data_IF_672294712489
#
_entry.id   IF_672294712489
#
_cell.length_a   1.000
_cell.length_b   1.000
_cell.length_c   1.000
_cell.angle_alpha   90.00
_cell.angle_beta   90.00
_cell.angle_gamma   90.00
#
_symmetry.space_group_name_H-M   'P 1'
#
loop_
_entity.id
_entity.type
_entity.pdbx_description
1 polymer ?
#
# COMPACT_ATOMS: atom_id res chain seq x y z
N UNK A 1 19.20 63.99 -30.38
CA UNK A 1 19.27 62.80 -29.54
C UNK A 1 18.06 62.20 -29.79
N UNK A 2 18.38 60.96 -30.41
CA UNK A 2 17.40 60.18 -31.08
C UNK A 2 17.14 59.01 -29.18
N UNK A 3 15.32 58.67 -30.01
CA UNK A 3 14.55 58.15 -29.16
C UNK A 3 15.24 56.81 -28.36
N UNK A 4 14.67 56.01 -27.35
CA UNK A 4 15.13 54.74 -26.96
C UNK A 4 13.97 54.25 -27.84
N UNK A 5 14.24 52.92 -28.24
CA UNK A 5 13.61 51.89 -29.09
C UNK A 5 12.47 51.42 -27.99
N UNK A 6 11.79 50.54 -28.72
CA UNK A 6 10.50 49.96 -27.83
C UNK A 6 10.44 48.84 -27.31
N UNK A 7 10.19 48.46 -26.32
CA UNK A 7 10.04 47.35 -26.12
C UNK A 7 9.42 46.42 -26.47
N UNK A 8 9.67 45.38 -26.90
CA UNK A 8 8.93 44.52 -27.68
C UNK A 8 8.15 43.39 -26.77
N UNK A 9 6.83 43.31 -26.53
CA UNK A 9 6.11 42.51 -25.77
C UNK A 9 6.78 41.19 -26.19
N UNK A 10 7.35 40.41 -25.59
CA UNK A 10 7.20 39.01 -25.77
C UNK A 10 6.27 38.57 -25.18
N UNK A 11 5.34 37.84 -25.98
CA UNK A 11 4.55 36.89 -25.83
C UNK A 11 4.64 35.81 -25.00
N UNK A 12 4.52 35.39 -23.74
CA UNK A 12 4.03 34.28 -23.22
C UNK A 12 4.19 33.17 -24.30
N UNK A 13 5.43 32.57 -24.36
CA UNK A 13 5.44 31.31 -25.31
C UNK A 13 5.93 30.06 -24.60
N UNK A 14 4.81 28.86 -24.56
CA UNK A 14 4.35 27.63 -23.70
C UNK A 14 4.01 27.76 -22.27
N UNK A 15 2.90 28.08 -22.16
CA UNK A 15 1.57 27.73 -21.57
C UNK A 15 1.13 26.29 -22.19
N UNK A 16 0.86 25.60 -22.31
CA UNK A 16 -1.05 24.85 -23.27
C UNK A 16 -0.02 24.53 -24.68
N UNK A 17 1.10 23.34 -24.34
CA UNK A 17 1.40 22.18 -25.67
C UNK A 17 0.54 21.52 -24.27
N UNK A 18 -0.76 20.60 -24.62
CA UNK A 18 -1.16 19.76 -24.04
C UNK A 18 -1.28 19.12 -25.16
N UNK A 19 -0.02 18.52 -25.39
CA UNK A 19 0.07 16.70 -26.28
C UNK A 19 -1.48 16.10 -25.18
N UNK A 20 -1.94 15.86 -26.31
CA UNK A 20 -3.11 14.18 -26.13
C UNK A 20 -1.93 13.40 -25.41
N UNK A 21 -1.72 13.15 -24.81
CA UNK A 21 -1.01 12.09 -24.40
C UNK A 21 -1.64 10.90 -24.70
N UNK A 22 -0.93 10.08 -25.64
CA UNK A 22 -1.81 8.56 -25.78
C UNK A 22 -2.36 7.92 -24.66
N UNK A 23 -2.08 7.59 -24.02
CA UNK A 23 -2.11 6.84 -22.66
C UNK A 23 -1.64 8.17 -21.27
N UNK A 24 -2.57 8.33 -20.21
CA UNK A 24 -3.06 8.98 -18.96
C UNK A 24 -1.83 7.91 -17.66
N UNK A 25 -1.39 8.77 -16.30
CA UNK A 25 -1.36 7.58 -15.47
C UNK A 25 -2.32 6.90 -15.02
N UNK A 26 -3.44 7.92 -15.13
CA UNK A 26 -4.53 6.97 -14.22
C UNK A 26 -4.99 6.00 -15.01
N UNK A 27 -5.28 5.79 -16.45
CA UNK A 27 -5.67 4.63 -17.17
C UNK A 27 -4.45 3.55 -16.77
N UNK A 28 -3.38 4.02 -17.00
CA UNK A 28 -2.09 2.93 -16.65
C UNK A 28 -2.52 2.26 -15.03
N UNK A 29 -2.52 3.13 -14.20
CA UNK A 29 -3.43 2.61 -12.81
C UNK A 29 -4.71 1.43 -12.76
N UNK A 30 -5.40 2.28 -13.81
CA UNK A 30 -6.50 1.35 -13.54
C UNK A 30 -6.37 0.07 -14.32
N UNK A 31 -5.89 0.06 -15.61
CA UNK A 31 -5.50 -1.32 -15.77
C UNK A 31 -4.35 -2.21 -14.57
N UNK A 32 -3.31 -1.65 -14.41
CA UNK A 32 -2.95 -2.22 -12.65
C UNK A 32 -4.32 -3.22 -11.84
N UNK A 33 -4.74 -2.29 -11.67
CA UNK A 33 -5.83 -2.77 -10.58
C UNK A 33 -6.68 -3.74 -11.18
N UNK A 34 -7.14 -3.62 -12.53
CA UNK A 34 -8.03 -4.82 -13.30
C UNK A 34 -7.43 -6.04 -13.03
N UNK A 35 -5.73 -5.93 -13.31
CA UNK A 35 -5.22 -6.88 -13.95
C UNK A 35 -5.03 -7.91 -11.94
N UNK A 36 -4.70 -7.13 -11.51
CA UNK A 36 -4.11 -7.64 -9.64
C UNK A 36 -5.48 -8.44 -9.54
N UNK A 37 -6.79 -7.79 -9.41
CA UNK A 37 -8.39 -8.02 -9.42
C UNK A 37 -8.22 -9.40 -10.11
N UNK A 38 -8.09 -9.26 -11.48
CA UNK A 38 -8.47 -11.02 -12.56
C UNK A 38 -7.08 -11.97 -11.68
N UNK A 39 -6.16 -11.52 -11.34
CA UNK A 39 -4.86 -12.50 -10.71
C UNK A 39 -5.81 -12.84 -9.41
N UNK A 40 -6.11 -12.24 -8.48
CA UNK A 40 -6.35 -12.50 -7.27
C UNK A 40 -7.77 -13.40 -7.27
N UNK A 41 -8.32 -13.11 -8.51
CA UNK A 41 -9.88 -14.23 -8.82
C UNK A 41 -9.70 -15.06 -9.46
N UNK A 42 -8.50 -15.75 -10.49
CA UNK A 42 -7.69 -17.05 -10.45
C UNK A 42 -7.44 -17.54 -9.67
N UNK A 43 -6.49 -16.87 -8.66
CA UNK A 43 -5.92 -17.96 -7.22
C UNK A 43 -7.24 -17.90 -6.45
N UNK A 44 -8.48 -17.31 -6.08
CA UNK A 44 -9.49 -17.98 -5.42
C UNK A 44 -9.97 -18.80 -5.66
N UNK A 45 -10.48 -19.08 -6.99
CA UNK A 45 -11.15 -19.71 -7.96
C UNK A 45 -10.16 -21.32 -8.27
N UNK A 46 -9.03 -21.56 -7.51
CA UNK A 46 -8.55 -22.37 -7.80
C UNK A 46 -9.12 -23.82 -7.51
N UNK A 47 -9.72 -24.20 -6.77
CA UNK A 47 -10.41 -25.56 -6.30
C UNK A 47 -11.90 -25.45 -7.79
N UNK A 48 -12.22 -24.95 -8.86
CA UNK A 48 -13.33 -25.14 -9.28
C UNK A 48 -12.76 -24.74 -10.77
N UNK A 49 -12.43 -25.75 -11.38
CA UNK A 49 -12.13 -26.15 -13.25
C UNK A 49 -13.00 -24.50 -13.98
N UNK A 50 -14.00 -24.76 -13.33
CA UNK A 50 -15.42 -23.85 -14.48
C UNK A 50 -14.97 -22.24 -14.57
N UNK A 51 -14.71 -21.93 -12.95
CA UNK A 51 -14.53 -21.06 -12.37
C UNK A 51 -13.23 -20.04 -12.85
N UNK A 52 -12.05 -21.51 -12.79
CA UNK A 52 -10.40 -21.33 -12.67
C UNK A 52 -10.63 -21.01 -14.58
N UNK A 53 -11.29 -21.66 -15.23
CA UNK A 53 -10.85 -20.77 -16.92
C UNK A 53 -11.28 -19.68 -17.10
N UNK A 54 -12.86 -19.58 -16.54
CA UNK A 54 -13.65 -18.01 -16.65
C UNK A 54 -12.71 -16.94 -16.14
N UNK A 55 -11.71 -17.13 -15.41
CA UNK A 55 -11.27 -16.32 -14.49
C UNK A 55 -9.75 -16.01 -15.32
N UNK A 56 -9.03 -17.81 -15.71
CA UNK A 56 -8.09 -17.41 -16.76
C UNK A 56 -8.75 -16.69 -18.15
N UNK A 57 -9.68 -16.89 -18.66
CA UNK A 57 -9.72 -16.08 -19.91
C UNK A 57 -10.16 -14.09 -19.81
N UNK A 58 -10.73 -14.24 -18.63
CA UNK A 58 -10.88 -12.17 -18.29
C UNK A 58 -9.78 -12.30 -18.05
N UNK A 59 -8.65 -13.09 -17.43
CA UNK A 59 -7.22 -12.27 -17.09
C UNK A 59 -6.90 -12.07 -18.45
N UNK A 60 -6.59 -13.02 -19.47
CA UNK A 60 -6.16 -12.97 -20.74
C UNK A 60 -6.53 -11.84 -21.23
N UNK A 61 -7.94 -11.17 -21.34
CA UNK A 61 -8.42 -10.15 -21.94
C UNK A 61 -7.94 -8.79 -21.85
N UNK A 62 -7.15 -8.99 -20.65
CA UNK A 62 -7.14 -7.98 -19.53
C UNK A 62 -5.43 -7.66 -19.70
N UNK A 63 -4.54 -8.87 -20.24
CA UNK A 63 -3.55 -8.44 -20.44
C UNK A 63 -3.09 -8.37 -21.78
N UNK A 64 -4.26 -8.63 -22.52
CA UNK A 64 -4.31 -7.97 -24.02
C UNK A 64 -4.39 -6.37 -24.11
N UNK A 65 -5.65 -6.13 -23.16
CA UNK A 65 -5.52 -4.46 -23.32
C UNK A 65 -4.34 -3.86 -22.57
N UNK A 66 -3.95 -4.60 -21.64
CA UNK A 66 -2.64 -3.85 -21.45
C UNK A 66 -1.36 -4.06 -22.03
N UNK A 67 -0.82 -5.14 -23.09
CA UNK A 67 -0.16 -4.83 -23.78
C UNK A 67 -0.43 -4.11 -24.91
N UNK A 68 -1.58 -3.56 -25.21
CA UNK A 68 -1.53 -2.95 -26.42
C UNK A 68 -1.24 -1.36 -26.11
N UNK A 69 -2.13 -1.10 -24.65
CA UNK A 69 -1.88 0.36 -23.91
C UNK A 69 0.10 0.39 -24.09
N UNK A 70 0.38 -0.86 -23.52
CA UNK A 70 2.03 -0.39 -23.69
C UNK A 70 2.82 -0.35 -25.04
N UNK A 71 1.97 -0.96 -25.89
CA UNK A 71 2.54 -0.92 -27.43
C UNK A 71 2.76 0.54 -27.51
N UNK A 72 1.55 1.25 -27.90
CA UNK A 72 1.09 2.30 -27.50
C UNK A 72 2.29 3.11 -27.11
N UNK A 73 2.55 3.01 -25.65
CA UNK A 73 3.74 3.80 -24.70
C UNK A 73 5.14 3.62 -25.38
N UNK A 74 5.55 2.76 -26.16
CA UNK A 74 6.57 1.83 -26.71
C UNK A 74 6.71 2.56 -28.56
N UNK A 75 5.59 3.07 -28.79
CA UNK A 75 6.17 3.55 -30.28
C UNK A 75 5.72 4.90 -29.57
N UNK A 76 5.28 5.88 -28.64
CA UNK A 76 4.97 7.09 -28.29
C UNK A 76 6.50 7.91 -27.37
N UNK A 77 6.76 9.25 -27.23
CA UNK A 77 7.57 9.92 -26.46
C UNK A 77 8.20 8.99 -25.27
N UNK A 78 9.48 8.97 -25.12
CA UNK A 78 10.23 8.57 -24.82
C UNK A 78 10.02 9.25 -22.83
N UNK A 79 10.20 10.05 -23.45
CA UNK A 79 9.83 11.27 -22.03
C UNK A 79 8.77 11.05 -21.50
N UNK A 80 7.42 11.03 -21.95
CA UNK A 80 6.03 10.87 -21.40
C UNK A 80 6.15 9.09 -21.10
N UNK A 81 6.87 7.97 -21.69
CA UNK A 81 7.29 7.10 -21.08
C UNK A 81 8.11 6.93 -19.69
N UNK A 82 8.95 7.71 -19.56
CA UNK A 82 9.58 8.14 -18.79
C UNK A 82 8.63 9.30 -17.27
N UNK A 83 8.19 9.69 -17.96
CA UNK A 83 6.74 10.44 -16.89
C UNK A 83 6.07 9.57 -15.97
N UNK A 84 5.46 8.42 -16.99
CA UNK A 84 4.66 7.60 -16.87
C UNK A 84 5.04 6.62 -15.79
N UNK A 85 5.95 5.86 -16.54
CA UNK A 85 6.59 4.72 -15.81
C UNK A 85 7.94 4.51 -15.03
N UNK A 86 8.85 5.79 -15.44
CA UNK A 86 9.92 6.16 -14.93
C UNK A 86 10.19 6.52 -13.31
N UNK A 87 8.78 7.09 -12.71
CA UNK A 87 9.54 7.65 -11.10
C UNK A 87 9.47 7.11 -10.38
N UNK A 88 8.36 5.70 -10.07
CA UNK A 88 8.49 5.38 -8.79
C UNK A 88 8.77 3.45 -9.16
N UNK A 89 8.94 3.49 -10.57
CA UNK A 89 9.00 2.56 -11.32
C UNK A 89 7.29 1.46 -10.73
N UNK A 90 6.40 1.82 -9.87
CA UNK A 90 5.25 0.77 -9.18
C UNK A 90 4.92 0.17 -10.31
N UNK A 91 4.14 1.31 -11.47
CA UNK A 91 3.12 0.42 -12.23
C UNK A 91 3.88 -0.35 -13.31
N UNK A 92 4.90 -0.32 -13.25
CA UNK A 92 5.63 -1.51 -14.12
C UNK A 92 5.70 -2.59 -13.57
N UNK A 93 6.42 -2.80 -12.16
CA UNK A 93 6.08 -3.79 -11.52
C UNK A 93 5.04 -4.05 -11.21
N UNK A 94 3.83 -3.83 -10.63
CA UNK A 94 2.65 -4.31 -10.52
C UNK A 94 2.28 -5.07 -11.93
N UNK A 95 2.48 -4.60 -12.41
CA UNK A 95 2.23 -5.24 -13.95
C UNK A 95 3.09 -6.69 -13.67
N UNK A 96 4.69 -6.79 -13.63
CA UNK A 96 5.58 -7.32 -13.54
C UNK A 96 4.78 -8.65 -12.65
N UNK A 97 4.41 -8.25 -11.32
CA UNK A 97 4.16 -9.17 -10.75
C UNK A 97 3.01 -10.52 -11.00
N UNK A 98 2.20 -9.60 -11.66
CA UNK A 98 1.03 -10.74 -11.98
C UNK A 98 1.45 -11.72 -13.20
N UNK A 99 2.52 -11.36 -13.92
CA UNK A 99 3.62 -12.10 -14.83
C UNK A 99 4.41 -13.64 -13.83
N UNK A 100 4.96 -12.63 -12.83
CA UNK A 100 5.95 -14.07 -12.18
C UNK A 100 4.79 -14.44 -10.94
N UNK A 101 3.50 -13.93 -10.58
CA UNK A 101 2.92 -14.93 -9.57
C UNK A 101 1.31 -15.97 -10.14
N UNK A 102 1.21 -15.48 -11.61
CA UNK A 102 -0.01 -16.33 -12.11
C UNK A 102 0.84 -17.65 -13.13
N UNK A 103 0.08 -18.82 -12.80
CA UNK A 103 0.88 -20.07 -13.67
C UNK A 103 -0.20 -20.33 -14.54
N UNK A 104 0.00 -19.81 -15.97
CA UNK A 104 -1.28 -21.00 -16.88
C UNK A 104 -1.00 -22.18 -17.14
N UNK A 105 -1.87 -23.20 -17.19
CA UNK A 105 -1.41 -24.35 -17.14
C UNK A 105 -1.69 -24.54 -18.86
N UNK A 106 -2.79 -24.21 -19.59
CA UNK A 106 -3.03 -24.64 -20.52
C UNK A 106 -3.01 -23.51 -21.66
N UNK A 107 -2.78 -22.25 -21.56
CA UNK A 107 -2.75 -20.95 -21.87
C UNK A 107 -0.79 -20.29 -22.13
N UNK A 108 -0.47 -21.57 -22.14
CA UNK A 108 1.18 -21.04 -21.67
C UNK A 108 1.73 -20.05 -22.96
N UNK A 109 1.29 -20.64 -24.24
CA UNK A 109 1.72 -20.10 -25.02
C UNK A 109 0.72 -18.75 -25.92
N UNK A 110 -0.23 -18.65 -24.91
CA UNK A 110 -1.00 -17.34 -25.37
C UNK A 110 -0.32 -15.96 -26.16
N UNK A 111 -0.50 -15.63 -27.20
CA UNK A 111 -0.09 -14.82 -27.50
C UNK A 111 -0.40 -13.11 -26.74
N UNK A 112 -1.27 -13.11 -26.15
CA UNK A 112 -1.68 -11.87 -25.19
C UNK A 112 -0.90 -11.69 -24.42
N UNK A 113 -0.34 -12.94 -23.23
CA UNK A 113 0.55 -13.33 -22.41
C UNK A 113 1.63 -13.27 -23.08
N UNK A 114 1.96 -13.70 -23.77
CA UNK A 114 3.31 -13.57 -24.54
C UNK A 114 4.09 -12.55 -24.88
N UNK A 115 3.13 -11.63 -25.69
CA UNK A 115 2.80 -9.75 -25.90
C UNK A 115 3.07 -9.08 -25.17
N UNK A 116 2.48 -9.69 -24.00
CA UNK A 116 2.21 -8.27 -22.91
C UNK A 116 3.87 -8.61 -22.11
N UNK A 117 4.17 -9.89 -21.73
CA UNK A 117 5.50 -10.00 -21.08
C UNK A 117 7.05 -9.26 -21.77
N UNK A 118 6.51 -9.32 -23.37
CA UNK A 118 7.93 -8.83 -24.18
C UNK A 118 7.27 -7.30 -24.20
N UNK A 119 6.41 -7.04 -24.48
CA UNK A 119 6.29 -5.29 -24.10
C UNK A 119 6.96 -5.01 -22.68
N UNK A 120 6.59 -5.86 -21.72
CA UNK A 120 7.25 -5.34 -20.32
C UNK A 120 8.72 -5.53 -20.45
N UNK A 121 9.13 -6.73 -21.01
CA UNK A 121 10.91 -6.55 -21.12
C UNK A 121 11.10 -5.34 -21.71
N UNK A 122 10.43 -5.27 -22.55
CA UNK A 122 11.25 -3.78 -23.56
C UNK A 122 10.96 -2.38 -22.46
N UNK A 123 10.07 -2.26 -22.14
CA UNK A 123 9.98 -0.83 -21.30
C UNK A 123 11.13 -0.70 -20.14
N UNK A 124 11.18 -1.93 -19.79
CA UNK A 124 12.64 -2.53 -18.96
C UNK A 124 13.59 -2.13 -19.35
N UNK A 125 13.50 -2.90 -20.82
CA UNK A 125 15.00 -2.09 -21.38
C UNK A 125 15.42 -0.44 -21.67
N UNK A 126 14.33 -0.03 -22.17
CA UNK A 126 14.25 1.12 -22.15
C UNK A 126 14.07 2.51 -21.17
N UNK A 127 13.84 1.96 -20.17
CA UNK A 127 13.64 2.37 -18.85
C UNK A 127 15.43 1.98 -18.08
N UNK A 128 16.04 0.84 -18.42
CA UNK A 128 17.53 0.55 -18.08
C UNK A 128 18.55 1.88 -18.80
N UNK A 129 18.22 1.78 -20.13
CA UNK A 129 18.58 3.05 -20.52
C UNK A 129 18.86 4.32 -20.59
N UNK A 130 17.64 4.52 -20.09
CA UNK A 130 17.49 5.95 -19.31
C UNK A 130 17.88 6.09 -18.43
N UNK A 131 18.90 5.26 -17.28
CA UNK A 131 18.93 5.08 -16.36
C UNK A 131 17.92 5.55 -14.96
N UNK A 132 16.32 5.44 -15.38
CA UNK A 132 15.43 5.73 -14.83
C UNK A 132 15.10 4.48 -14.26
N UNK A 133 15.59 3.23 -14.24
CA UNK A 133 15.48 1.67 -13.90
C UNK A 133 15.33 1.85 -12.57
N UNK A 134 14.61 1.45 -11.69
CA UNK A 134 14.96 0.88 -10.19
C UNK A 134 14.24 -0.62 -9.91
N UNK A 135 15.07 -1.62 -9.01
CA UNK A 135 15.16 -2.64 -9.35
C UNK A 135 13.62 -2.57 -8.16
N UNK A 136 12.37 -2.64 -8.31
CA UNK A 136 11.57 -2.95 -7.57
C UNK A 136 11.49 -4.78 -6.74
N UNK A 137 12.51 -4.82 -5.86
CA UNK A 137 12.16 -5.66 -5.14
C UNK A 137 10.92 -6.06 -3.98
N UNK A 138 10.24 -6.54 -4.13
CA UNK A 138 8.74 -6.89 -3.83
C UNK A 138 9.30 -7.87 -2.75
N UNK A 139 10.28 -7.43 -1.32
CA UNK A 139 10.69 -7.58 -0.30
C UNK A 139 9.25 -8.12 0.33
N UNK A 140 9.58 -9.32 1.24
CA UNK A 140 8.62 -10.01 2.25
C UNK A 140 8.66 -8.57 3.31
N UNK A 141 7.25 -7.94 4.60
CA UNK A 141 7.86 -6.43 4.97
C UNK A 141 9.41 -7.66 5.76
N UNK A 142 10.11 -6.66 6.28
CA UNK A 142 11.06 -7.06 6.95
C UNK A 142 11.17 -7.35 8.21
N UNK A 143 10.08 -5.81 8.85
CA UNK A 143 10.09 -5.65 10.39
C UNK A 143 8.84 -4.79 10.24
N UNK A 144 7.90 -5.01 11.18
CA UNK A 144 6.55 -4.62 11.50
C UNK A 144 6.82 -3.71 13.11
N UNK A 145 7.05 -2.44 13.25
CA UNK A 145 6.67 -1.96 14.47
C UNK A 145 5.26 -1.20 14.85
N UNK A 146 4.61 -1.12 16.20
CA UNK A 146 3.94 -0.03 17.08
C UNK A 146 4.34 0.51 18.07
N UNK A 147 4.28 1.98 17.91
CA UNK A 147 4.31 2.69 19.05
C UNK A 147 3.01 2.51 19.75
N UNK A 148 3.06 1.62 21.44
CA UNK A 148 1.92 1.48 22.07
C UNK A 148 2.20 2.19 23.29
N UNK A 149 1.75 2.67 24.29
CA UNK A 149 1.83 3.39 25.37
C UNK A 149 1.69 1.82 26.24
N UNK A 150 2.18 1.55 27.41
CA UNK A 150 1.81 0.08 28.62
C UNK A 150 0.53 -0.18 28.60
N UNK A 151 -0.24 1.21 28.85
CA UNK A 151 -2.21 1.27 29.21
C UNK A 151 -2.69 2.33 28.03
N UNK A 152 -3.87 1.89 27.51
CA UNK A 152 -4.89 2.04 26.94
C UNK A 152 -5.74 2.88 28.10
N UNK A 153 -6.25 4.16 28.18
CA UNK A 153 -7.23 4.68 29.08
C UNK A 153 -8.79 4.32 28.24
N UNK A 154 -9.83 3.73 28.82
CA UNK A 154 -10.98 3.33 29.00
C UNK A 154 -11.64 4.88 28.38
N UNK A 155 -12.43 4.91 27.40
CA UNK A 155 -12.92 6.53 26.86
C UNK A 155 -12.37 7.21 25.76
N UNK A 156 -10.84 6.88 25.68
CA UNK A 156 -9.66 7.66 25.11
C UNK A 156 -9.84 7.17 23.64
N UNK A 157 -9.48 7.92 22.70
CA UNK A 157 -9.38 7.57 21.03
C UNK A 157 -8.46 6.76 21.00
N UNK A 158 -7.40 5.85 20.48
CA UNK A 158 -6.78 5.10 19.92
C UNK A 158 -6.40 5.14 18.70
N UNK A 159 -4.93 5.39 18.43
CA UNK A 159 -4.32 5.43 17.07
C UNK A 159 -3.31 4.99 17.12
N UNK A 160 -3.01 4.17 16.93
CA UNK A 160 -1.84 3.34 16.95
C UNK A 160 -1.36 2.60 15.27
N UNK A 161 -0.82 3.83 14.35
CA UNK A 161 0.08 3.82 12.89
C UNK A 161 0.98 2.36 13.04
N UNK A 162 0.98 1.20 12.07
CA UNK A 162 2.07 0.61 11.84
C UNK A 162 3.30 1.16 11.21
N UNK A 163 4.28 1.02 11.75
CA UNK A 163 5.74 1.11 11.26
C UNK A 163 5.69 0.12 9.75
N UNK A 164 6.18 -0.16 8.93
CA UNK A 164 6.76 -1.30 7.73
C UNK A 164 8.10 -0.85 7.29
N UNK A 165 8.82 -1.80 7.71
CA UNK A 165 10.31 -1.57 6.89
C UNK A 165 10.29 -3.04 6.39
N UNK A 166 11.05 -2.18 5.03
CA UNK A 166 11.39 -3.50 3.56
C UNK A 166 11.06 -2.39 2.78
N UNK A 167 11.45 -3.31 1.60
CA UNK A 167 10.55 -3.04 0.16
C UNK A 167 9.65 -2.87 -0.51
N UNK A 168 8.30 -2.55 0.41
CA UNK A 168 6.88 -3.30 -0.10
C UNK A 168 6.19 -1.99 -0.06
N UNK A 169 5.04 -1.91 -0.93
CA UNK A 169 4.05 -0.90 -1.10
C UNK A 169 2.85 -1.55 0.14
N UNK A 170 2.84 -0.42 0.87
CA UNK A 170 1.05 -0.92 2.06
C UNK A 170 0.08 -0.94 1.40
N UNK A 171 -0.08 -0.58 -0.01
CA UNK A 171 -0.80 -0.96 -0.48
C UNK A 171 -1.07 -2.83 -1.05
N UNK A 172 -0.15 -3.36 -0.90
CA UNK A 172 0.01 -4.92 -1.20
C UNK A 172 0.03 -5.88 0.19
N UNK A 173 -0.16 -5.18 1.17
CA UNK A 173 -0.29 -5.59 2.39
C UNK A 173 -1.61 -6.20 2.92
N UNK A 174 -1.50 -7.31 3.35
CA UNK A 174 -3.01 -7.78 3.77
C UNK A 174 -2.40 -7.83 5.66
N UNK A 175 -3.46 -7.72 6.25
CA UNK A 175 -2.93 -7.24 7.95
C UNK A 175 -4.32 -7.64 8.55
N UNK A 176 -3.21 -9.19 9.79
CA UNK A 176 -4.36 -9.87 10.53
C UNK A 176 -3.69 -9.83 12.30
N UNK A 177 -4.42 -9.81 13.43
CA UNK A 177 -4.26 -9.86 14.57
C UNK A 177 -5.11 -10.98 15.46
N UNK A 178 -4.29 -11.30 16.37
CA UNK A 178 -4.55 -12.62 17.08
C UNK A 178 -3.65 -12.57 18.56
N UNK A 179 -4.41 -12.52 19.89
CA UNK A 179 -6.30 -13.16 19.56
C UNK A 179 -7.22 -11.83 19.21
N UNK A 180 -8.61 -11.65 18.94
CA UNK A 180 -8.75 -10.52 18.60
C UNK A 180 -8.54 -9.43 19.75
N UNK A 181 -8.43 -7.87 19.19
CA UNK A 181 -8.66 -7.05 19.73
C UNK A 181 -9.86 -6.71 20.32
N UNK A 182 -9.17 -5.96 21.50
CA UNK A 182 -10.50 -5.53 22.99
C UNK A 182 -11.89 -5.26 22.11
N UNK A 183 -13.44 -5.01 22.56
CA UNK A 183 -14.03 -4.38 21.95
C UNK A 183 -13.95 -3.04 22.40
N UNK A 184 -14.31 -2.49 20.62
CA UNK A 184 -14.20 -1.18 20.14
C UNK A 184 -12.56 -0.80 19.69
N UNK A 185 -11.83 -1.57 19.71
CA UNK A 185 -10.26 -1.94 19.04
C UNK A 185 -10.69 -2.40 17.58
N UNK A 186 -10.45 -2.24 16.56
CA UNK A 186 -10.24 -2.42 15.41
C UNK A 186 -8.93 -2.52 14.40
N UNK A 187 -8.61 -3.22 13.63
CA UNK A 187 -7.23 -3.52 12.91
C UNK A 187 -7.65 -2.90 11.26
N UNK A 188 -7.52 -2.20 10.54
CA UNK A 188 -7.82 -1.53 9.59
C UNK A 188 -6.95 -2.67 8.32
N UNK A 189 -7.70 -3.23 7.68
CA UNK A 189 -6.85 -3.86 6.75
C UNK A 189 -5.93 -3.68 5.73
N UNK A 190 -5.87 -2.06 5.40
CA UNK A 190 -4.71 -1.80 4.24
C UNK A 190 -3.88 -1.62 5.39
N UNK A 191 -4.05 -0.48 5.98
CA UNK A 191 -3.08 0.17 6.62
C UNK A 191 -2.26 -0.35 7.58
N UNK A 192 -3.15 -1.29 8.65
CA UNK A 192 -2.43 -1.97 9.52
C UNK A 192 -2.64 -0.91 10.92
N UNK A 193 -3.00 0.21 10.92
CA UNK A 193 -3.62 1.28 11.83
C UNK A 193 -4.16 0.21 12.85
N UNK A 194 -4.13 0.00 14.31
CA UNK A 194 -5.05 -0.59 15.37
C UNK A 194 -5.40 1.10 15.73
N UNK A 195 -6.97 1.32 15.28
CA UNK A 195 -7.88 2.13 16.42
C UNK A 195 -9.14 2.03 16.78
N UNK A 196 -9.38 2.53 17.50
CA UNK A 196 -11.21 3.13 18.20
C UNK A 196 -11.28 3.95 18.97
N UNK A 197 -11.89 3.48 20.35
CA UNK A 197 -12.07 3.61 21.46
C UNK A 197 -12.61 2.62 22.19
N UNK A 198 -11.81 1.71 23.08
CA UNK A 198 -12.15 1.44 24.63
C UNK A 198 -13.14 2.05 25.16
N UNK A 199 -14.37 1.05 25.46
CA UNK A 199 -15.81 1.48 25.99
C UNK A 199 -15.11 1.75 27.62
N UNK A 200 -16.01 2.85 28.08
CA UNK A 200 -15.49 3.48 29.88
C UNK A 200 -16.06 2.23 30.89
N UNK A 201 -15.43 2.07 31.63
CA UNK A 201 -15.66 0.96 32.52
C UNK A 201 -15.44 -0.41 32.08
N UNK A 202 -15.15 -0.69 30.73
CA UNK A 202 -14.19 -1.95 30.17
C UNK A 202 -12.89 -1.97 30.77
N UNK A 203 -12.40 -2.84 31.65
CA UNK A 203 -11.07 -3.22 31.88
C UNK A 203 -10.62 -4.74 31.40
N UNK A 204 -9.54 -4.35 30.40
CA UNK A 204 -8.90 -5.69 30.29
C UNK A 204 -7.98 -5.97 30.61
N UNK A 205 -7.04 -6.84 31.02
CA UNK A 205 -5.74 -7.24 31.69
C UNK A 205 -4.56 -7.27 30.62
N UNK A 206 -3.49 -6.91 30.88
CA UNK A 206 -2.06 -7.34 30.05
C UNK A 206 -2.31 -8.49 29.23
N UNK A 207 -2.24 -8.24 27.44
CA UNK A 207 -2.16 -9.17 26.99
C UNK A 207 -1.26 -8.91 25.27
N UNK A 208 -1.01 -9.58 25.10
CA UNK A 208 -0.24 -9.45 23.92
C UNK A 208 -1.35 -10.39 22.48
N UNK A 209 -1.04 -9.28 21.63
CA UNK A 209 -1.55 -9.67 20.10
C UNK A 209 -0.24 -9.85 19.18
N UNK A 210 -0.78 -10.65 18.30
CA UNK A 210 0.35 -11.09 17.22
C UNK A 210 -0.05 -10.25 16.16
N UNK A 211 0.60 -9.14 15.52
CA UNK A 211 0.24 -8.47 14.47
C UNK A 211 0.27 -9.12 13.56
N UNK A 212 0.77 -9.42 12.23
CA UNK A 212 1.19 -10.07 10.99
C UNK A 212 0.65 -9.27 9.84
N UNK A 213 1.65 -9.08 9.13
CA UNK A 213 1.67 -8.26 7.83
C UNK A 213 2.08 -9.18 6.90
N UNK A 214 1.44 -9.32 5.85
CA UNK A 214 1.85 -10.37 5.32
C UNK A 214 1.78 -9.98 3.09
N UNK A 215 2.45 -10.25 2.36
CA UNK A 215 2.04 -10.17 0.88
C UNK A 215 2.78 -11.39 0.31
N UNK A 216 2.65 -11.65 -0.98
CA UNK A 216 3.19 -12.81 -1.63
C UNK A 216 4.31 -13.15 -2.08
N UNK A 217 5.39 -12.20 -1.08
CA UNK A 217 6.76 -12.74 -1.11
C UNK A 217 7.17 -13.14 0.52
N UNK A 218 5.91 -12.76 1.55
CA UNK A 218 6.20 -13.29 2.56
C UNK A 218 5.59 -12.64 3.41
N UNK A 219 5.93 -12.84 5.18
CA UNK A 219 4.76 -12.04 6.09
C UNK A 219 6.01 -11.22 7.05
N UNK A 220 6.25 -10.59 7.88
CA UNK A 220 6.69 -10.61 9.00
C UNK A 220 5.44 -9.96 10.39
N UNK A 221 5.40 -10.46 11.31
CA UNK A 221 4.70 -10.67 12.52
C UNK A 221 5.70 -9.62 13.43
N UNK A 222 4.80 -8.71 14.18
CA UNK A 222 5.37 -8.27 15.89
C UNK A 222 4.39 -8.50 16.78
N UNK A 223 5.01 -8.41 18.02
CA UNK A 223 3.77 -8.77 19.18
C UNK A 223 3.49 -6.99 19.85
N UNK A 224 2.51 -7.14 20.16
CA UNK A 224 1.77 -5.83 20.59
C UNK A 224 1.45 -6.28 22.16
N UNK A 225 2.01 -5.68 23.02
CA UNK A 225 1.19 -5.67 24.66
C UNK A 225 0.80 -4.22 24.94
N UNK A 226 -0.49 -4.28 25.46
CA UNK A 226 -0.93 -3.67 26.26
C UNK A 226 -1.93 -4.39 27.27
N UNK A 227 -2.63 -3.14 28.22
CA UNK A 227 -3.90 -3.63 28.92
C UNK A 227 -4.69 -2.58 28.47
N UNK A 228 -5.90 -2.27 28.76
CA UNK A 228 -7.18 -1.42 28.86
C UNK A 228 -7.55 -1.06 30.08
N UNK A 229 -7.25 -0.13 30.76
CA UNK A 229 -7.09 0.26 32.35
C UNK A 229 -7.26 1.48 32.56
N UNK A 230 -7.68 1.98 33.92
CA UNK A 230 -8.16 3.62 33.96
C UNK A 230 -6.49 4.12 34.73
N UNK A 231 -6.01 5.18 33.99
CA UNK A 231 -4.74 5.74 34.65
C UNK A 231 -4.98 5.70 36.43
N UNK A 232 -3.98 5.48 37.27
CA UNK A 232 -3.34 5.64 38.05
C UNK A 232 -4.04 7.13 38.79
N UNK A 233 -5.27 7.22 39.66
CA UNK A 233 -4.91 8.93 39.86
C UNK A 233 -3.70 9.70 40.30
N UNK A 234 -3.41 10.55 39.96
CA UNK A 234 -2.62 11.11 40.19
C UNK A 234 -2.37 12.45 41.22
N UNK A 235 -2.31 12.44 42.44
CA UNK A 235 -2.26 13.30 43.10
C UNK A 235 -3.45 13.31 44.45
N UNK A 236 -3.03 11.92 45.04
CA UNK A 236 -3.76 11.52 46.30
C UNK A 236 -3.32 11.99 47.45
N UNK A 237 -4.37 13.35 47.89
CA UNK A 237 -4.19 13.83 49.24
C UNK A 237 -4.60 13.71 50.21
N UNK A 238 -4.64 12.92 50.83
CA UNK A 238 -5.52 12.91 52.30
C UNK A 238 -5.30 13.82 53.34
N UNK A 239 -6.32 14.93 53.11
CA UNK A 239 -6.30 15.69 54.53
C UNK A 239 -6.48 14.67 55.70
N UNK A 240 -5.96 14.36 56.75
CA UNK A 240 -6.14 14.16 57.92
C UNK A 240 -6.89 15.27 58.44
N UNK A 241 -8.12 15.06 59.30
CA UNK A 241 -8.83 16.07 60.06
C UNK A 241 -8.69 16.09 61.06
N UNK A 242 -7.61 16.28 61.76
CA UNK A 242 -7.64 16.72 63.45
C UNK A 242 -7.37 15.36 64.28
N UNK A 243 -6.34 14.79 64.25
CA UNK A 243 -5.27 13.80 65.07
C UNK A 243 -5.41 15.41 66.00
N UNK A 244 -5.84 15.48 67.42
CA UNK A 244 -5.31 16.23 68.13
C UNK A 244 -4.26 14.97 68.92
N UNK A 245 -2.81 15.86 69.63
CA UNK A 245 -2.06 15.04 70.28
C UNK A 245 -2.24 14.47 71.20
N UNK A 246 -2.84 13.17 71.57
CA UNK A 246 -3.17 12.63 72.86
C UNK A 246 -1.85 12.41 73.85
N UNK A 247 -2.35 13.48 74.63
CA UNK A 247 -1.24 13.95 75.68
C UNK A 247 -1.37 12.81 77.07
N UNK A 248 -0.29 11.79 77.28
CA UNK A 248 -0.04 10.67 77.62
C UNK A 248 0.43 11.43 79.04
N UNK A 249 -0.01 11.45 80.21
CA UNK A 249 0.16 11.65 81.13
C UNK A 249 1.49 12.03 82.05
#
# INVERSE_FOLDING_TARGET
PPRPPAMGVHPARNETRALKSAYTPSEVDGICTKLETAAGRKAAHEGSVVNRIAAERDLLKICGAARDLLQVALGGDKEHLADVFGGDCARFHRMRSVLDTVLLDANQEDDRWNGFRKSIDTVEEILKQLGLYRPWKRGPPERIAYEVPPFLEPGAVVHLPATVEGQCPLDCLRWSVAPPLPPLLVLHPQTGEIYGRPKIGVTVPEATYVVTASNLAGSASVEVTFAVQVAPPVNLRYEHPGLRPVQIY
#
